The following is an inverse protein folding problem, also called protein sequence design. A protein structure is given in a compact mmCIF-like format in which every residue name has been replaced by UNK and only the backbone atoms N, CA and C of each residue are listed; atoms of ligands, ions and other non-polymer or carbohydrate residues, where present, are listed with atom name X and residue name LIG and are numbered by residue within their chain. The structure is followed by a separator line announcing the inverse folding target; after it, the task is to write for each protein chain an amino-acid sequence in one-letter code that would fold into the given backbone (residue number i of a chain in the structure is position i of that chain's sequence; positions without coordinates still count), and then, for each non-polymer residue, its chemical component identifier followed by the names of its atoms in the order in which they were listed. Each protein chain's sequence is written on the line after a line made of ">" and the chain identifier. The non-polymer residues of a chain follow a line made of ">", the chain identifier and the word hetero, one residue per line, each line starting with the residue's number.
data_IF_214527628155
#
_entry.id   IF_214527628155
#
_cell.length_a   1.000
_cell.length_b   1.000
_cell.length_c   1.000
_cell.angle_alpha   90.00
_cell.angle_beta   90.00
_cell.angle_gamma   90.00
#
_symmetry.space_group_name_H-M   'P 1'
#
loop_
_entity.id
_entity.type
_entity.pdbx_description
1 polymer ?
#
# COMPACT_ATOMS: atom_id res chain seq x y z
N UNK A 1 -33.39 7.11 -11.03
CA UNK A 1 -33.02 5.76 -10.25
C UNK A 1 -32.43 6.07 -9.23
N UNK A 2 -32.40 5.76 -8.27
CA UNK A 2 -31.33 5.51 -7.04
C UNK A 2 -30.50 4.86 -6.73
N UNK A 3 -29.15 5.53 -6.56
CA UNK A 3 -28.01 4.55 -6.50
C UNK A 3 -27.61 4.48 -5.11
N UNK A 4 -26.77 2.84 -4.51
CA UNK A 4 -26.15 2.60 -3.44
C UNK A 4 -25.28 3.36 -3.34
N UNK A 5 -24.64 3.68 -1.87
CA UNK A 5 -23.75 4.19 -1.04
C UNK A 5 -22.45 3.31 -2.65
N UNK A 6 -22.56 2.14 -2.76
CA UNK A 6 -21.83 1.26 -3.51
C UNK A 6 -21.17 1.89 -4.57
N UNK A 7 -21.93 2.13 -5.10
CA UNK A 7 -22.80 2.58 -6.59
C UNK A 7 -21.67 4.10 -6.42
N UNK A 8 -22.47 5.06 -5.57
CA UNK A 8 -21.65 6.40 -5.71
C UNK A 8 -20.35 6.33 -5.80
N UNK A 9 -19.45 5.36 -4.70
CA UNK A 9 -18.08 5.18 -4.32
C UNK A 9 -17.36 4.89 -5.51
N UNK A 10 -18.25 3.45 -6.14
CA UNK A 10 -17.79 3.30 -7.52
C UNK A 10 -17.62 4.14 -9.10
N UNK A 11 -18.43 4.86 -8.84
CA UNK A 11 -18.43 5.68 -9.89
C UNK A 11 -17.60 6.92 -10.16
N UNK A 12 -17.82 7.52 -9.07
CA UNK A 12 -16.49 8.62 -8.49
C UNK A 12 -14.94 8.28 -8.70
N UNK A 13 -14.77 6.81 -8.81
CA UNK A 13 -13.26 5.95 -9.07
C UNK A 13 -13.00 6.25 -9.96
N UNK A 14 -13.83 5.76 -11.22
CA UNK A 14 -14.13 5.25 -12.43
C UNK A 14 -13.40 6.76 -13.08
N UNK A 15 -11.93 6.00 -13.56
CA UNK A 15 -11.74 7.04 -14.69
C UNK A 15 -11.67 6.77 -16.04
N UNK A 16 -11.94 5.07 -16.29
CA UNK A 16 -12.22 4.37 -17.71
C UNK A 16 -12.44 2.93 -17.41
N UNK A 17 -14.15 2.34 -18.52
CA UNK A 17 -14.36 1.63 -18.48
C UNK A 17 -13.84 1.11 -19.80
N UNK A 18 -13.39 0.12 -19.11
CA UNK A 18 -12.63 -0.75 -20.71
C UNK A 18 -13.80 -1.41 -20.93
N UNK A 19 -13.92 -1.62 -22.81
CA UNK A 19 -15.25 -2.15 -23.12
C UNK A 19 -15.28 -3.89 -23.37
N UNK A 20 -16.28 -4.32 -22.58
CA UNK A 20 -15.97 -6.20 -22.45
C UNK A 20 -15.07 -6.59 -21.12
N UNK A 21 -14.52 -5.37 -20.47
CA UNK A 21 -13.42 -5.53 -19.40
C UNK A 21 -13.67 -5.12 -18.11
N UNK A 22 -13.05 -5.11 -17.05
CA UNK A 22 -13.06 -3.88 -16.31
C UNK A 22 -13.53 -2.45 -16.17
N UNK A 23 -13.25 -2.22 -15.04
CA UNK A 23 -13.31 -0.65 -15.07
C UNK A 23 -11.86 -0.30 -14.11
N UNK A 24 -11.34 0.65 -14.38
CA UNK A 24 -10.04 1.23 -14.52
C UNK A 24 -10.32 2.57 -13.14
N UNK A 25 -9.66 1.89 -11.72
CA UNK A 25 -9.83 3.20 -10.85
C UNK A 25 -8.85 3.93 -10.85
N UNK A 26 -9.23 5.35 -10.29
CA UNK A 26 -8.07 6.20 -9.31
C UNK A 26 -8.04 5.90 -7.71
N UNK A 27 -7.07 5.06 -7.47
CA UNK A 27 -6.80 5.19 -5.59
C UNK A 27 -6.56 6.30 -5.32
N UNK A 28 -7.01 6.80 -4.57
CA UNK A 28 -6.94 7.93 -3.92
C UNK A 28 -6.44 7.60 -2.55
N UNK A 29 -6.29 7.18 -1.85
CA UNK A 29 -5.89 6.11 -0.76
C UNK A 29 -5.23 4.64 -0.86
N UNK A 30 -3.95 4.64 -0.66
CA UNK A 30 -3.32 3.36 -0.82
C UNK A 30 -2.32 3.14 0.30
N UNK A 31 -3.15 1.88 1.26
CA UNK A 31 -2.65 1.43 2.60
C UNK A 31 -1.34 -0.08 2.49
N UNK A 32 -0.56 0.17 2.57
CA UNK A 32 0.71 -0.69 2.60
C UNK A 32 0.71 -1.53 3.51
N UNK A 33 1.74 -2.59 3.94
CA UNK A 33 2.25 -2.90 5.03
C UNK A 33 2.70 -3.93 4.55
N UNK A 34 4.30 -4.55 5.70
CA UNK A 34 5.03 -4.71 5.11
C UNK A 34 5.28 -6.64 4.85
N UNK A 35 4.78 -6.70 4.70
CA UNK A 35 4.65 -8.53 4.15
C UNK A 35 4.29 -8.55 2.43
N UNK A 36 3.74 -7.62 1.94
CA UNK A 36 3.47 -7.39 0.31
C UNK A 36 4.52 -6.33 -0.10
N UNK A 37 4.39 -5.36 0.22
CA UNK A 37 5.11 -4.00 0.07
C UNK A 37 6.83 -4.26 -0.55
N UNK A 38 7.37 -5.24 0.00
CA UNK A 38 8.46 -5.27 0.02
C UNK A 38 8.69 -5.69 -1.72
N UNK A 39 8.16 -6.72 -2.08
CA UNK A 39 8.28 -7.06 -3.52
C UNK A 39 7.88 -6.05 -4.83
N UNK A 40 6.45 -5.41 -4.17
CA UNK A 40 5.95 -4.26 -5.41
C UNK A 40 7.15 -3.03 -5.37
N UNK A 41 7.79 -2.42 -3.83
CA UNK A 41 8.87 -1.72 -3.89
C UNK A 41 10.06 -2.24 -4.61
N UNK A 42 10.72 -3.45 -5.07
CA UNK A 42 11.66 -3.91 -5.43
C UNK A 42 11.12 -4.16 -6.86
N UNK A 43 9.82 -4.17 -7.45
CA UNK A 43 9.35 -3.96 -8.83
C UNK A 43 9.36 -2.54 -9.45
N UNK A 44 9.25 -1.79 -8.44
CA UNK A 44 9.39 -0.06 -9.03
C UNK A 44 10.84 -0.05 -9.17
N UNK A 45 12.16 -0.37 -8.13
CA UNK A 45 13.29 0.23 -8.13
C UNK A 45 14.04 -0.61 -9.08
N UNK A 46 13.90 -2.32 -9.88
CA UNK A 46 14.14 -2.46 -10.98
C UNK A 46 13.69 -1.88 -12.37
N UNK A 47 12.58 -1.30 -12.50
CA UNK A 47 12.20 -0.62 -13.61
C UNK A 47 12.33 0.66 -13.52
N UNK A 48 13.05 1.42 -12.23
CA UNK A 48 13.24 2.97 -12.26
C UNK A 48 12.13 3.54 -12.15
N UNK A 49 10.85 3.60 -11.76
CA UNK A 49 9.41 3.96 -11.58
C UNK A 49 9.64 3.95 -10.58
N UNK A 50 9.30 5.44 -10.16
CA UNK A 50 9.19 5.76 -8.54
C UNK A 50 7.54 5.96 -8.22
N UNK A 51 6.91 5.63 -7.31
CA UNK A 51 5.42 6.02 -6.49
C UNK A 51 4.92 7.38 -7.17
N UNK A 52 3.82 7.20 -7.87
CA UNK A 52 3.36 8.24 -8.24
C UNK A 52 2.69 9.43 -7.54
N UNK A 53 1.87 8.56 -6.66
CA UNK A 53 0.98 9.86 -5.37
C UNK A 53 1.89 9.52 -4.02
N UNK A 54 3.00 9.70 -3.52
CA UNK A 54 3.83 9.22 -2.37
C UNK A 54 2.48 9.64 -1.22
N UNK A 55 2.01 11.19 -1.37
CA UNK A 55 0.95 11.75 -0.14
C UNK A 55 -0.17 11.03 0.14
N UNK A 56 -0.24 10.14 -1.26
CA UNK A 56 -1.59 9.59 -0.85
C UNK A 56 -1.18 8.15 -0.34
N UNK A 57 0.23 7.53 -0.34
CA UNK A 57 -0.02 6.31 0.11
C UNK A 57 0.50 5.96 1.67
N UNK A 58 -0.13 5.34 2.58
CA UNK A 58 0.25 5.72 4.07
C UNK A 58 0.16 4.13 4.34
N UNK A 59 2.11 3.91 5.27
CA UNK A 59 2.39 2.57 5.40
C UNK A 59 2.13 2.61 6.85
N UNK A 60 1.57 1.19 7.49
CA UNK A 60 1.02 1.03 8.65
C UNK A 60 1.74 -0.54 9.01
N UNK A 61 2.52 -1.02 9.88
CA UNK A 61 2.97 -2.06 10.18
C UNK A 61 1.77 -2.85 10.88
N UNK A 62 1.73 -4.17 10.39
CA UNK A 62 0.25 -4.83 10.70
C UNK A 62 0.46 -6.54 11.10
N UNK A 63 0.74 -7.40 10.02
CA UNK A 63 0.86 -8.51 10.15
C UNK A 63 1.98 -9.25 11.10
N UNK A 64 3.49 -8.81 11.12
CA UNK A 64 4.57 -8.83 11.66
C UNK A 64 4.56 -8.03 13.18
N UNK A 65 3.97 -7.39 13.37
CA UNK A 65 3.86 -6.57 14.66
C UNK A 65 3.73 -7.65 15.83
N UNK A 66 4.16 -7.88 16.84
CA UNK A 66 3.73 -8.77 17.97
C UNK A 66 3.07 -8.11 18.77
N UNK A 67 2.10 -9.17 19.30
CA UNK A 67 0.94 -8.65 20.69
C UNK A 67 1.62 -8.67 22.02
N UNK A 68 2.62 -9.07 22.06
CA UNK A 68 3.64 -8.61 23.24
C UNK A 68 4.24 -7.82 23.09
N UNK A 69 5.14 -7.58 24.45
CA UNK A 69 6.52 -6.47 24.23
C UNK A 69 6.67 -5.67 23.06
N UNK A 70 5.93 -5.00 22.64
CA UNK A 70 5.96 -4.27 21.14
C UNK A 70 7.26 -3.43 21.30
N UNK A 71 7.13 -3.36 22.91
CA UNK A 71 8.83 -2.01 22.80
C UNK A 71 10.21 -2.87 22.77
N UNK A 72 10.37 -3.86 22.65
CA UNK A 72 11.18 -4.45 22.12
C UNK A 72 11.73 -5.11 20.67
N UNK A 73 12.73 -5.12 20.12
CA UNK A 73 13.18 -5.62 18.93
C UNK A 73 12.20 -6.86 18.82
N UNK A 74 11.94 -7.19 17.88
CA UNK A 74 11.40 -8.12 17.04
C UNK A 74 12.43 -9.32 16.89
N UNK A 75 12.02 -10.77 17.47
CA UNK A 75 13.25 -11.52 17.87
C UNK A 75 12.99 -12.54 16.55
N UNK A 76 11.79 -12.72 15.51
CA UNK A 76 11.63 -13.24 13.87
C UNK A 76 12.23 -12.37 13.16
N UNK A 77 13.81 -12.97 12.69
CA UNK A 77 14.48 -11.82 11.56
C UNK A 77 14.50 -11.64 10.31
N UNK A 78 12.68 -12.81 9.85
CA UNK A 78 12.49 -12.62 8.88
C UNK A 78 11.20 -10.94 9.29
N UNK A 79 10.24 -11.92 9.68
CA UNK A 79 9.30 -10.38 10.26
C UNK A 79 10.53 -8.97 10.49
N UNK A 80 10.98 -8.75 11.10
CA UNK A 80 12.20 -7.36 11.76
C UNK A 80 12.73 -7.34 10.40
N UNK A 81 12.85 -8.19 9.14
CA UNK A 81 13.49 -7.88 7.63
C UNK A 81 12.22 -6.66 7.14
N UNK A 82 11.47 -7.47 7.18
CA UNK A 82 10.03 -7.04 6.51
C UNK A 82 9.19 -5.64 7.11
N UNK A 83 9.28 -5.44 8.59
CA UNK A 83 8.76 -3.89 9.01
C UNK A 83 10.27 -3.27 8.51
N UNK A 84 11.43 -3.43 8.56
CA UNK A 84 12.59 -2.66 8.53
C UNK A 84 12.26 -1.81 6.77
N UNK A 85 12.55 -2.60 5.79
CA UNK A 85 11.60 -2.71 4.59
C UNK A 85 10.57 -2.05 4.01
N UNK A 86 9.69 -2.04 5.09
CA UNK A 86 8.03 -1.16 5.17
C UNK A 86 8.87 0.28 5.44
N UNK A 87 9.37 0.18 6.24
CA UNK A 87 9.58 1.85 7.13
C UNK A 87 11.16 2.34 5.81
N UNK A 88 11.87 1.40 5.20
CA UNK A 88 12.86 2.17 4.54
C UNK A 88 12.03 2.96 3.14
N UNK A 89 11.51 1.96 2.73
CA UNK A 89 10.49 2.24 1.46
C UNK A 89 9.67 3.43 1.81
N UNK A 90 9.20 3.25 3.00
CA UNK A 90 7.93 4.95 2.97
C UNK A 90 8.91 5.98 3.14
N UNK A 91 9.94 5.72 3.79
CA UNK A 91 10.70 7.19 3.81
C UNK A 91 11.69 7.35 2.31
N UNK A 92 11.75 6.38 1.54
CA UNK A 92 12.44 6.69 0.47
C UNK A 92 10.92 7.20 -0.71
N UNK A 93 9.86 6.59 -1.07
CA UNK A 93 8.91 6.79 -1.69
C UNK A 93 7.92 8.19 -0.99
N UNK A 94 8.68 8.44 0.01
CA UNK A 94 7.71 9.93 0.85
C UNK A 94 6.39 9.46 1.30
N UNK A 95 6.33 8.24 1.41
CA UNK A 95 4.79 7.69 1.88
C UNK A 95 4.81 7.91 3.41
N UNK A 96 3.27 8.23 3.59
CA UNK A 96 3.49 8.09 5.27
C UNK A 96 3.29 6.93 5.75
N UNK A 97 3.75 7.15 7.25
CA UNK A 97 3.99 6.09 8.22
C UNK A 97 2.87 5.96 9.15
#
# INVERSE_FOLDING_TARGET
>A
MSTTLFDKVWDSHVVRTIADGPDVFFIDRHFIHEVTSPVAFLGLKERGIKVLYPERTFATADHNTPTINQHLPVADALSANQLKALEDNAEIGRAHV
#
